data_IF_336268180816
#
_entry.id   IF_336268180816
#
_cell.length_a   1.000
_cell.length_b   1.000
_cell.length_c   1.000
_cell.angle_alpha   90.00
_cell.angle_beta   90.00
_cell.angle_gamma   90.00
#
_symmetry.space_group_name_H-M   'P 1'
#
loop_
_entity.id
_entity.type
_entity.pdbx_description
1 polymer ?
#
# COMPACT_ATOMS: atom_id res chain seq x y z
N UNK A 1 -1.07 -9.48 -5.76
CA UNK A 1 -0.01 -10.59 -6.29
C UNK A 1 1.40 -10.20 -6.37
N UNK A 2 2.16 -9.30 -6.58
CA UNK A 2 3.37 -9.35 -6.64
C UNK A 2 3.74 -9.32 -5.12
N UNK A 3 3.23 -9.47 -4.09
CA UNK A 3 3.55 -9.64 -3.07
C UNK A 3 3.95 -10.92 -2.47
N UNK A 4 2.16 -11.46 -3.12
CA UNK A 4 2.35 -12.74 -2.31
C UNK A 4 3.33 -13.61 -3.49
N UNK A 5 3.59 -13.33 -4.65
CA UNK A 5 4.71 -13.74 -5.44
C UNK A 5 5.52 -13.84 -4.17
N UNK A 6 5.95 -12.26 -4.20
CA UNK A 6 7.67 -12.35 -3.31
C UNK A 6 7.71 -12.92 -2.24
N UNK A 7 6.75 -13.24 -1.44
CA UNK A 7 6.43 -13.88 -0.28
C UNK A 7 6.86 -15.24 -0.13
N UNK A 8 6.40 -16.07 -1.22
CA UNK A 8 6.48 -17.22 -1.53
C UNK A 8 7.24 -17.72 -2.32
N UNK A 9 8.36 -16.90 -2.98
CA UNK A 9 9.39 -16.96 -3.73
C UNK A 9 10.62 -16.92 -2.57
N UNK A 10 10.45 -16.03 -1.65
CA UNK A 10 11.53 -15.56 -0.62
C UNK A 10 11.45 -16.89 0.16
N UNK A 11 10.50 -17.96 0.28
CA UNK A 11 10.42 -19.03 0.99
C UNK A 11 10.98 -20.38 0.07
N UNK A 12 11.51 -19.72 -1.47
CA UNK A 12 11.81 -21.31 -1.82
C UNK A 12 10.48 -21.84 -2.72
N UNK A 13 9.43 -21.87 -2.90
CA UNK A 13 8.61 -21.69 -3.70
C UNK A 13 8.74 -21.54 -5.13
N UNK A 14 8.27 -22.60 -6.29
CA UNK A 14 8.44 -22.39 -7.25
C UNK A 14 7.12 -21.46 -7.75
N UNK A 15 6.95 -19.89 -7.95
CA UNK A 15 6.08 -19.19 -8.27
C UNK A 15 5.89 -18.67 -9.65
N UNK A 16 4.89 -18.71 -10.42
CA UNK A 16 4.38 -18.09 -11.42
C UNK A 16 3.34 -17.17 -11.40
N UNK A 17 3.80 -15.67 -11.49
CA UNK A 17 2.62 -14.60 -11.61
C UNK A 17 2.31 -14.38 -13.21
N UNK A 18 1.09 -14.36 -13.35
CA UNK A 18 0.56 -13.97 -14.75
C UNK A 18 -0.33 -12.81 -14.54
N UNK A 19 0.11 -11.79 -15.21
CA UNK A 19 -0.40 -10.31 -15.30
C UNK A 19 -1.17 -9.83 -17.11
N UNK A 20 -2.83 -9.93 -16.63
CA UNK A 20 -3.36 -9.43 -18.00
C UNK A 20 -2.59 -7.82 -18.30
N UNK A 21 -2.52 -7.13 -18.37
CA UNK A 21 -1.63 -5.94 -18.54
C UNK A 21 -0.41 -5.50 -18.44
N UNK A 22 -0.05 -4.71 -17.38
CA UNK A 22 0.94 -4.37 -16.53
C UNK A 22 0.90 -4.46 -15.32
N UNK A 23 2.25 -4.62 -15.33
CA UNK A 23 2.49 -4.32 -13.56
C UNK A 23 2.13 -3.18 -13.17
N UNK A 24 1.09 -3.05 -11.87
CA UNK A 24 0.40 -1.68 -11.65
C UNK A 24 -0.73 -1.31 -12.43
N UNK A 25 -1.01 -1.77 -13.26
CA UNK A 25 -2.03 -1.20 -14.18
C UNK A 25 -3.69 -0.47 -13.45
N UNK A 26 -3.98 -1.32 -12.37
CA UNK A 26 -5.14 -1.58 -11.67
C UNK A 26 -5.06 -0.12 -10.75
N UNK A 27 -5.44 -0.19 -9.40
CA UNK A 27 -5.36 0.19 -8.26
C UNK A 27 -4.17 0.42 -7.40
N UNK A 28 -3.01 -0.42 -7.86
CA UNK A 28 -1.68 -0.02 -7.14
C UNK A 28 -0.76 1.14 -7.90
N UNK A 29 -1.76 1.65 -8.80
CA UNK A 29 -1.14 2.60 -9.61
C UNK A 29 -2.05 4.45 -9.03
N UNK A 30 -2.82 4.47 -8.76
CA UNK A 30 -3.94 4.87 -8.98
C UNK A 30 -4.61 5.25 -7.44
N UNK A 31 -3.79 5.21 -6.29
CA UNK A 31 -3.58 5.54 -5.20
C UNK A 31 -3.06 6.78 -4.97
N UNK A 32 -3.30 7.05 -3.20
CA UNK A 32 -2.89 8.49 -3.03
C UNK A 32 -2.00 9.18 -2.90
N UNK A 33 -0.83 7.90 -3.18
CA UNK A 33 0.32 7.79 -2.89
C UNK A 33 0.92 7.48 -1.38
N UNK A 34 0.08 7.20 -0.42
CA UNK A 34 0.65 7.79 1.18
C UNK A 34 0.67 6.05 1.64
N UNK A 35 1.30 6.21 2.81
CA UNK A 35 2.24 4.90 3.57
C UNK A 35 1.72 5.68 4.51
N UNK A 36 0.36 5.71 4.92
CA UNK A 36 0.07 6.32 6.17
C UNK A 36 -0.28 4.89 7.43
N UNK A 37 -0.42 5.40 9.22
CA UNK A 37 -1.39 4.89 10.05
C UNK A 37 -2.55 4.94 10.19
N UNK A 38 -2.76 5.78 8.93
CA UNK A 38 -4.68 5.96 8.84
C UNK A 38 -4.97 6.64 10.62
N UNK A 39 -4.17 7.83 11.01
CA UNK A 39 -4.90 8.77 11.86
C UNK A 39 -6.63 8.51 12.55
N UNK A 40 -7.21 8.66 11.37
CA UNK A 40 -9.01 8.66 10.84
C UNK A 40 -8.84 7.39 12.12
N UNK A 41 -8.50 6.23 12.26
CA UNK A 41 -9.21 5.10 12.99
C UNK A 41 -8.60 5.21 14.00
N UNK A 42 -8.16 5.92 15.09
CA UNK A 42 -7.82 6.59 16.45
C UNK A 42 -9.29 6.74 16.68
N UNK A 43 -10.35 7.85 15.72
CA UNK A 43 -11.21 7.59 16.25
C UNK A 43 -12.58 6.61 16.57
N UNK A 44 -12.28 5.77 15.52
CA UNK A 44 -12.78 4.27 15.49
C UNK A 44 -12.04 3.33 16.66
N UNK A 45 -11.47 3.66 17.36
CA UNK A 45 -10.79 2.80 18.80
C UNK A 45 -9.89 1.59 17.91
N UNK A 46 -9.80 1.82 16.79
CA UNK A 46 -8.48 0.82 15.97
C UNK A 46 -7.61 0.82 15.92
N UNK A 47 -7.02 0.81 17.48
CA UNK A 47 -4.84 1.15 17.90
C UNK A 47 -4.57 -0.46 17.20
N UNK A 48 -4.99 -1.62 17.26
CA UNK A 48 -4.45 -2.70 16.85
C UNK A 48 -3.91 -2.44 15.72
N UNK A 49 -4.89 -1.71 14.73
CA UNK A 49 -4.44 -1.33 12.83
C UNK A 49 -3.83 -0.21 12.78
N UNK A 50 -3.83 1.04 13.46
CA UNK A 50 -2.92 1.63 13.24
C UNK A 50 -1.67 1.46 13.64
N UNK A 51 -1.12 0.46 15.23
CA UNK A 51 0.29 0.11 15.50
C UNK A 51 0.56 -0.39 14.50
N UNK A 52 0.10 -1.66 13.53
CA UNK A 52 0.14 -2.46 12.94
C UNK A 52 0.58 -1.55 11.61
N UNK A 53 0.06 -0.82 10.59
CA UNK A 53 0.13 0.38 9.69
C UNK A 53 1.34 0.83 10.34
N UNK A 54 1.49 1.76 11.46
CA UNK A 54 2.38 2.34 11.44
C UNK A 54 3.96 1.79 11.88
N UNK A 55 3.90 0.71 12.04
CA UNK A 55 5.42 -0.53 12.46
C UNK A 55 5.38 -0.49 10.77
N UNK A 56 4.84 -1.19 9.87
CA UNK A 56 4.97 -1.17 8.07
C UNK A 56 5.12 -0.26 7.76
N UNK A 57 4.70 0.91 7.74
CA UNK A 57 5.25 2.40 7.41
C UNK A 57 6.75 2.74 7.57
N UNK A 58 7.49 2.42 9.30
CA UNK A 58 8.25 3.02 9.70
C UNK A 58 9.52 1.35 8.89
N UNK A 59 9.19 0.64 9.09
CA UNK A 59 10.22 -0.99 8.40
C UNK A 59 9.94 -0.17 6.62
N UNK A 60 9.06 0.31 6.26
CA UNK A 60 9.66 0.48 4.71
C UNK A 60 10.20 2.07 4.12
N UNK A 61 9.90 2.83 5.19
CA UNK A 61 11.02 4.08 5.38
C UNK A 61 12.52 3.77 5.75
N UNK A 62 12.30 2.79 6.63
CA UNK A 62 13.72 2.99 7.04
C UNK A 62 14.67 1.64 6.80
N UNK A 63 13.92 0.78 6.12
CA UNK A 63 14.59 -0.51 5.51
C UNK A 63 14.62 -0.74 4.15
N UNK A 64 12.95 -1.68 4.57
CA UNK A 64 12.99 -2.55 3.04
C UNK A 64 12.84 -1.71 1.65
N UNK A 65 12.15 -0.51 1.68
CA UNK A 65 12.19 0.99 0.48
C UNK A 65 12.67 2.04 0.86
N UNK A 66 13.82 2.56 0.97
CA UNK A 66 13.92 4.16 1.71
C UNK A 66 14.28 5.10 0.22
N UNK A 67 14.73 3.99 -0.70
CA UNK A 67 15.19 4.78 -1.66
C UNK A 67 13.63 5.33 -2.44
N UNK A 68 12.45 4.69 -2.09
CA UNK A 68 11.24 4.91 -2.87
C UNK A 68 10.57 5.41 -2.06
N UNK A 69 10.37 5.21 -0.62
CA UNK A 69 9.80 6.09 0.37
C UNK A 69 10.35 7.29 0.69
N UNK A 70 9.59 8.18 0.84
CA UNK A 70 9.92 9.56 1.27
C UNK A 70 8.80 10.47 2.57
N UNK A 71 9.46 10.89 3.75
CA UNK A 71 8.85 11.54 4.40
C UNK A 71 7.67 12.73 4.08
N UNK A 72 7.03 12.77 4.32
CA UNK A 72 6.20 13.92 4.16
C UNK A 72 5.21 14.58 5.01
N UNK A 73 5.13 15.49 5.48
CA UNK A 73 4.17 17.05 6.12
C UNK A 73 3.06 17.35 6.23
N UNK A 74 2.21 17.09 6.98
CA UNK A 74 0.92 16.92 6.76
C UNK A 74 0.58 18.37 7.58
N UNK A 75 -0.02 19.19 7.25
CA UNK A 75 -0.49 20.53 8.22
C UNK A 75 -2.27 20.15 8.58
N UNK A 76 -2.57 19.90 9.85
CA UNK A 76 -3.87 20.05 10.16
C UNK A 76 -4.23 21.25 10.96
N UNK A 77 -4.85 21.99 9.87
CA UNK A 77 -5.17 23.51 10.63
C UNK A 77 -5.79 23.65 11.73
N UNK A 78 -5.82 24.09 12.75
CA UNK A 78 -6.69 25.05 14.06
C UNK A 78 -7.53 25.85 13.99
N UNK A 79 -8.98 25.45 13.54
CA UNK A 79 -10.16 26.76 13.68
C UNK A 79 -10.38 27.16 15.73
N UNK A 80 -9.96 26.01 16.21
CA UNK A 80 -10.44 26.73 17.62
C UNK A 80 -9.31 26.54 18.16
N UNK A 81 -8.45 27.03 19.27
CA UNK A 81 -7.40 27.85 19.56
C UNK A 81 -6.85 26.62 20.98
N UNK A 82 -7.68 26.35 21.80
CA UNK A 82 -7.60 25.40 22.47
C UNK A 82 -7.47 24.36 22.43
N UNK A 83 -9.45 24.19 22.44
CA UNK A 83 -9.91 22.52 22.61
C UNK A 83 -10.05 21.44 21.75
N UNK A 84 -9.66 21.85 20.42
CA UNK A 84 -9.35 21.48 19.04
C UNK A 84 -7.65 21.53 18.85
N UNK A 85 -6.96 22.18 19.72
CA UNK A 85 -5.70 21.73 19.75
C UNK A 85 -4.94 20.40 20.79
N UNK A 86 -5.90 20.33 21.70
CA UNK A 86 -5.68 19.73 22.70
C UNK A 86 -6.05 18.57 22.10
N UNK A 87 -7.12 18.50 21.79
CA UNK A 87 -7.80 17.07 21.38
C UNK A 87 -7.15 16.47 20.15
N UNK A 88 -7.13 17.12 19.17
CA UNK A 88 -6.32 16.67 17.60
C UNK A 88 -4.71 16.40 18.28
N UNK A 89 -4.12 17.30 19.57
CA UNK A 89 -2.65 17.18 19.82
C UNK A 89 -2.61 16.17 20.47
N UNK A 90 -3.43 15.39 21.03
CA UNK A 90 -3.84 14.40 21.90
C UNK A 90 -3.71 13.09 21.20
N UNK A 91 -4.62 12.97 19.96
CA UNK A 91 -4.47 11.78 18.94
C UNK A 91 -3.41 11.92 18.56
N UNK A 92 -2.87 13.28 18.02
CA UNK A 92 -1.35 12.67 17.40
C UNK A 92 -0.37 12.59 18.07
N UNK A 93 -0.32 12.65 19.65
CA UNK A 93 0.48 12.22 20.28
C UNK A 93 0.52 10.56 20.40
N UNK A 94 -0.72 10.17 21.02
CA UNK A 94 -0.90 9.26 20.49
C UNK A 94 -0.37 8.16 19.24
N UNK A 95 -0.64 8.52 18.45
CA UNK A 95 -0.26 8.20 16.87
C UNK A 95 1.38 7.84 17.04
N UNK A 96 1.89 9.23 17.88
CA UNK A 96 3.16 8.38 17.69
C UNK A 96 3.95 8.13 18.67
N UNK A 97 3.32 7.50 19.92
CA UNK A 97 3.27 6.87 20.99
C UNK A 97 3.34 5.44 20.19
N UNK A 98 2.11 5.02 19.79
CA UNK A 98 1.84 3.57 19.11
C UNK A 98 2.92 3.09 17.78
N UNK A 99 3.41 3.99 17.23
CA UNK A 99 4.79 3.91 16.25
C UNK A 99 5.99 2.98 17.51
N UNK A 100 6.15 3.42 18.08
CA UNK A 100 7.30 2.81 19.13
C UNK A 100 8.45 3.93 19.73
N UNK A 101 9.28 3.10 19.42
CA UNK A 101 10.80 3.70 19.58
C UNK A 101 11.22 4.08 17.84
N UNK A 102 10.49 3.64 16.89
CA UNK A 102 11.70 3.47 15.93
C UNK A 102 11.53 5.19 15.44
N UNK A 103 12.21 5.93 14.72
CA UNK A 103 12.57 7.13 14.63
C UNK A 103 12.46 7.64 13.23
N UNK A 104 12.42 6.68 12.25
CA UNK A 104 12.33 7.35 10.98
C UNK A 104 11.74 8.30 10.21
N UNK A 105 10.60 8.69 11.10
CA UNK A 105 9.85 9.93 10.94
C UNK A 105 10.03 10.87 12.30
N UNK A 106 10.02 12.03 11.64
CA UNK A 106 9.65 12.95 13.21
C UNK A 106 8.28 12.86 13.84
N UNK A 107 8.54 13.81 14.91
CA UNK A 107 7.43 13.44 15.68
C UNK A 107 6.30 15.06 15.69
N UNK A 108 4.98 14.75 15.72
CA UNK A 108 4.02 15.80 15.43
C UNK A 108 4.67 17.45 16.15
N UNK A 109 4.31 18.48 15.46
CA UNK A 109 4.85 19.90 16.10
C UNK A 109 3.47 20.44 16.26
N UNK A 110 3.20 21.23 17.36
CA UNK A 110 2.87 22.78 17.03
C UNK A 110 3.66 24.00 16.63
N UNK A 111 2.94 24.55 15.40
CA UNK A 111 2.82 25.52 14.68
C UNK A 111 1.57 26.82 15.05
N UNK A 112 2.50 27.90 15.41
CA UNK A 112 2.04 29.30 15.58
C UNK A 112 1.49 29.61 13.99
N UNK A 113 0.51 30.50 14.30
CA UNK A 113 -0.59 31.31 13.11
C UNK A 113 1.20 32.11 12.16
N UNK A 114 2.06 32.72 12.95
CA UNK A 114 3.54 33.51 11.94
C UNK A 114 3.81 32.26 11.39
N UNK A 115 4.14 31.13 11.79
CA UNK A 115 4.80 29.75 11.09
C UNK A 115 3.92 29.51 10.22
N UNK A 116 2.67 29.65 9.78
CA UNK A 116 2.04 28.56 9.19
C UNK A 116 1.91 29.81 7.97
N UNK A 117 1.77 31.04 8.30
CA UNK A 117 1.62 31.81 7.32
C UNK A 117 3.44 32.25 6.47
N UNK A 118 4.45 31.60 7.11
CA UNK A 118 5.81 31.53 6.16
C UNK A 118 5.84 29.99 5.35
N UNK A 119 5.25 28.95 5.95
CA UNK A 119 5.36 27.85 5.28
C UNK A 119 4.22 27.16 4.39
N UNK A 120 3.25 28.13 4.39
CA UNK A 120 1.87 27.87 3.72
C UNK A 120 1.20 29.48 4.01
N UNK A 121 1.43 30.02 2.86
CA UNK A 121 0.80 31.35 2.76
C UNK A 121 -0.33 31.27 2.25
N UNK A 122 -0.59 30.56 1.67
CA UNK A 122 -1.88 30.68 0.41
C UNK A 122 -3.21 30.35 1.49
N UNK A 123 -2.99 29.14 2.73
CA UNK A 123 -4.00 29.15 3.63
C UNK A 123 -4.69 30.59 3.96
N UNK A 124 -5.73 30.37 4.64
CA UNK A 124 -6.60 31.62 5.20
C UNK A 124 -6.26 31.97 6.42
N UNK A 125 -5.34 32.74 6.92
CA UNK A 125 -4.46 33.05 7.91
C UNK A 125 -5.90 33.67 9.03
N UNK A 126 -6.82 34.01 8.18
CA UNK A 126 -7.76 34.52 9.57
C UNK A 126 -9.00 33.61 10.05
N UNK A 127 -9.01 32.71 9.03
CA UNK A 127 -9.84 31.52 9.77
C UNK A 127 -8.94 30.13 10.80
N UNK A 128 -7.78 30.37 10.92
CA UNK A 128 -6.51 29.39 11.58
C UNK A 128 -5.95 30.75 12.67
N UNK A 129 -6.19 29.40 13.57
CA UNK A 129 -5.41 29.68 15.03
C UNK A 129 -4.31 28.75 15.45
N UNK A 130 -3.53 28.85 14.27
CA UNK A 130 -2.06 27.90 14.46
C UNK A 130 -2.59 26.17 13.75
N UNK A 131 -1.50 25.55 13.50
CA UNK A 131 -1.65 24.29 13.12
C UNK A 131 -0.96 23.18 13.78
N UNK A 132 -1.42 21.72 13.55
CA UNK A 132 -0.39 20.54 14.02
C UNK A 132 0.28 20.18 13.11
N UNK A 133 1.62 19.92 12.82
CA UNK A 133 2.36 19.32 11.67
C UNK A 133 2.54 18.27 12.07
N UNK A 134 2.19 17.25 11.19
CA UNK A 134 2.69 15.31 11.57
C UNK A 134 3.10 15.10 10.13
N UNK A 135 3.54 13.38 10.50
CA UNK A 135 3.93 13.25 9.58
C UNK A 135 3.84 11.96 9.43
N UNK A 136 3.42 11.43 7.78
CA UNK A 136 3.42 10.33 7.12
C UNK A 136 4.53 9.98 5.91
N UNK A 137 4.43 9.17 4.90
CA UNK A 137 5.35 8.94 3.96
C UNK A 137 4.41 8.97 2.50
N UNK A 138 5.01 8.92 1.54
CA UNK A 138 5.13 8.88 0.21
C UNK A 138 5.31 8.10 -0.43
N UNK A 139 5.13 7.33 -1.47
CA UNK A 139 5.66 6.59 -2.35
C UNK A 139 4.89 6.75 -4.30
N UNK A 140 6.06 6.45 -5.04
CA UNK A 140 5.32 6.26 -5.90
C UNK A 140 4.89 4.53 -6.35
N UNK A 141 3.76 4.39 -6.37
CA UNK A 141 3.17 3.09 -5.81
C UNK A 141 3.41 2.48 -7.44
N UNK A 142 2.88 2.73 -8.28
CA UNK A 142 3.44 2.04 -9.42
C UNK A 142 5.06 1.43 -9.36
N UNK A 143 6.69 2.48 -8.95
CA UNK A 143 7.17 2.22 -8.94
C UNK A 143 7.92 1.17 -8.10
N UNK A 144 7.31 1.55 -6.58
CA UNK A 144 7.07 0.37 -5.48
C UNK A 144 7.00 -1.06 -5.97
N UNK A 145 5.40 -1.30 -6.38
CA UNK A 145 4.91 -2.57 -6.98
C UNK A 145 5.41 -2.98 -7.83
N UNK A 146 6.70 -2.29 -9.27
CA UNK A 146 7.31 -2.88 -9.84
C UNK A 146 8.77 -3.22 -8.98
N UNK A 147 8.77 -2.36 -8.30
CA UNK A 147 10.48 -2.98 -7.51
C UNK A 147 9.53 -4.34 -6.72
N UNK A 148 8.92 -4.07 -5.82
CA UNK A 148 8.54 -5.71 -5.29
C UNK A 148 8.38 -7.24 -6.58
N UNK A 149 8.32 -6.73 -7.77
CA UNK A 149 7.65 -7.45 -8.68
C UNK A 149 9.17 -8.39 -9.62
N UNK A 150 10.20 -7.28 -9.71
CA UNK A 150 11.73 -7.10 -9.93
C UNK A 150 12.41 -8.15 -8.45
N UNK A 151 11.90 -7.75 -7.24
CA UNK A 151 12.35 -8.58 -6.52
C UNK A 151 12.14 -10.24 -6.06
N UNK A 152 10.75 -10.21 -6.65
CA UNK A 152 10.42 -11.83 -6.38
C UNK A 152 11.05 -12.38 -7.89
N UNK A 153 11.15 -11.89 -8.68
CA UNK A 153 12.14 -12.06 -9.70
C UNK A 153 13.04 -12.59 -9.75
N UNK A 154 14.19 -12.14 -8.41
CA UNK A 154 15.74 -12.46 -8.51
C UNK A 154 15.34 -13.58 -7.29
N UNK A 155 14.47 -13.29 -6.79
CA UNK A 155 14.27 -14.76 -6.03
C UNK A 155 13.30 -16.25 -6.82
N UNK A 156 13.59 -15.82 -8.45
CA UNK A 156 12.97 -16.82 -8.27
C UNK A 156 11.51 -16.83 -9.66
N UNK A 157 10.63 -15.87 -8.91
CA UNK A 157 9.33 -15.82 -9.35
C UNK A 157 9.68 -15.73 -11.22
N UNK A 158 8.73 -16.34 -11.56
CA UNK A 158 8.26 -16.12 -13.25
C UNK A 158 7.36 -14.86 -12.93
N UNK A 159 7.92 -13.63 -13.60
CA UNK A 159 6.61 -12.39 -13.85
C UNK A 159 6.68 -12.28 -15.17
N UNK A 160 5.18 -13.02 -15.42
CA UNK A 160 4.82 -12.73 -16.94
C UNK A 160 3.74 -11.98 -17.07
N UNK A 161 3.91 -10.90 -18.01
CA UNK A 161 2.74 -9.30 -18.13
C UNK A 161 2.26 -9.54 -19.49
N UNK A 162 1.10 -9.04 -19.69
CA UNK A 162 0.68 -9.22 -20.83
C UNK A 162 0.05 -10.97 -21.36
N UNK A 163 -0.20 -11.52 -20.08
CA UNK A 163 -0.48 -13.05 -20.11
C UNK A 163 -1.63 -13.24 -19.29
N UNK A 164 -2.87 -13.61 -19.86
CA UNK A 164 -4.56 -13.74 -19.48
C UNK A 164 -4.94 -14.97 -19.29
N UNK A 165 -5.41 -15.18 -17.99
CA UNK A 165 -5.80 -16.40 -17.78
C UNK A 165 -7.42 -16.56 -18.17
N UNK A 166 -7.21 -17.57 -18.71
CA UNK A 166 -8.36 -18.05 -19.78
C UNK A 166 -9.72 -18.79 -19.23
N UNK A 167 -8.88 -19.96 -18.32
CA UNK A 167 -9.98 -20.88 -17.66
C UNK A 167 -9.02 -21.97 -16.22
N UNK A 168 -9.49 -21.74 -15.30
CA UNK A 168 -8.78 -22.86 -14.06
C UNK A 168 -8.95 -24.15 -14.72
N UNK A 169 -7.96 -25.12 -14.76
CA UNK A 169 -7.67 -26.05 -14.99
C UNK A 169 -8.27 -26.84 -13.29
N UNK A 170 -9.13 -27.86 -13.66
CA UNK A 170 -9.35 -28.74 -12.38
C UNK A 170 -9.68 -30.46 -12.56
N UNK A 171 -9.45 -30.82 -11.66
CA UNK A 171 -9.33 -32.33 -10.77
C UNK A 171 -10.32 -32.45 -9.81
N UNK A 172 -11.39 -32.83 -10.49
CA UNK A 172 -12.74 -32.79 -9.72
C UNK A 172 -13.04 -31.63 -9.23
N UNK A 173 -13.10 -31.17 -7.55
CA UNK A 173 -13.38 -29.30 -6.76
C UNK A 173 -11.90 -29.27 -6.49
N UNK A 174 -10.49 -29.75 -7.31
CA UNK A 174 -9.70 -28.91 -7.23
C UNK A 174 -9.41 -28.34 -8.04
N UNK A 175 -8.56 -26.91 -8.05
CA UNK A 175 -7.44 -26.85 -9.02
C UNK A 175 -6.25 -27.24 -9.08
N UNK A 176 -5.99 -27.15 -10.07
CA UNK A 176 -4.86 -27.92 -10.44
C UNK A 176 -3.62 -27.31 -11.26
N UNK A 177 -4.40 -25.94 -12.30
CA UNK A 177 -3.46 -25.64 -12.71
C UNK A 177 -4.16 -23.87 -13.51
N UNK A 178 -3.98 -23.88 -14.00
CA UNK A 178 -4.41 -22.72 -15.09
C UNK A 178 -4.60 -22.32 -16.80
N UNK A 179 -5.27 -22.43 -17.84
CA UNK A 179 -4.85 -22.17 -19.45
C UNK A 179 -4.55 -20.74 -19.43
N UNK A 180 -3.67 -20.45 -19.78
CA UNK A 180 -3.52 -19.15 -20.20
C UNK A 180 -2.94 -18.78 -21.17
N UNK A 181 -2.93 -17.26 -21.67
CA UNK A 181 -3.02 -16.85 -23.05
C UNK A 181 -2.15 -15.84 -22.68
N UNK A 182 -0.70 -15.94 -23.72
CA UNK A 182 -0.16 -14.54 -24.13
C UNK A 182 -0.64 -13.67 -25.02
N UNK A 183 -0.69 -12.46 -24.46
CA UNK A 183 -1.67 -11.16 -25.46
C UNK A 183 -1.03 -11.14 -26.86
N UNK A 184 0.73 -10.99 -26.64
CA UNK A 184 1.33 -10.51 -27.76
C UNK A 184 1.41 -11.22 -28.48
N UNK A 185 1.21 -12.97 -28.60
CA UNK A 185 1.25 -13.83 -29.69
C UNK A 185 0.24 -14.45 -29.74
N UNK A 186 -0.63 -14.62 -28.79
CA UNK A 186 -1.99 -15.54 -28.95
C UNK A 186 -1.70 -16.91 -28.73
N UNK A 187 -0.47 -17.27 -27.88
CA UNK A 187 0.22 -18.80 -27.53
C UNK A 187 -0.53 -18.80 -26.76
N UNK A 188 -1.41 -19.87 -26.48
CA UNK A 188 -2.19 -20.52 -25.39
C UNK A 188 -1.09 -21.42 -24.60
N UNK A 189 -0.85 -21.72 -23.07
CA UNK A 189 -0.28 -22.41 -22.67
C UNK A 189 -1.04 -22.79 -20.79
N UNK A 190 -0.77 -24.03 -20.92
CA UNK A 190 -1.08 -24.82 -19.51
C UNK A 190 -0.31 -24.69 -18.50
N UNK A 191 -0.21 -23.88 -17.30
CA UNK A 191 0.32 -23.72 -16.37
C UNK A 191 -0.39 -25.04 -15.42
N UNK A 192 0.75 -25.78 -15.09
CA UNK A 192 0.10 -26.96 -13.70
C UNK A 192 0.92 -26.12 -12.22
N UNK A 193 0.03 -25.91 -11.36
CA UNK A 193 -0.09 -25.35 -9.84
C UNK A 193 -0.43 -26.46 -8.81
N UNK A 194 -0.17 -26.46 -7.45
CA UNK A 194 -0.52 -27.10 -6.43
C UNK A 194 -1.36 -26.38 -5.75
N UNK A 195 -1.00 -24.91 -5.78
CA UNK A 195 -2.21 -24.25 -5.51
C UNK A 195 -1.80 -22.89 -6.27
N UNK A 196 -3.31 -22.18 -6.54
CA UNK A 196 -3.71 -21.21 -7.86
C UNK A 196 -4.30 -19.55 -6.52
N UNK A 197 -3.68 -18.71 -6.37
CA UNK A 197 -3.83 -18.22 -5.73
C UNK A 197 -4.78 -16.74 -6.72
N UNK A 198 -5.68 -16.05 -6.05
CA UNK A 198 -6.18 -15.09 -7.16
C UNK A 198 -6.47 -13.49 -6.76
N UNK A 199 -5.51 -12.77 -7.10
CA UNK A 199 -5.07 -11.44 -6.77
C UNK A 199 -5.98 -10.79 -7.72
N UNK A 200 -6.91 -10.39 -8.33
CA UNK A 200 -7.61 -9.76 -8.90
C UNK A 200 -7.65 -8.20 -8.45
N UNK A 201 -7.86 -8.02 -7.32
CA UNK A 201 -8.22 -7.01 -7.10
C UNK A 201 -9.36 -6.29 -7.00
N UNK A 202 -9.39 -5.10 -8.11
CA UNK A 202 -10.82 -4.71 -8.07
C UNK A 202 -11.82 -5.96 -9.44
N UNK A 203 -11.02 -6.50 -9.65
CA UNK A 203 -11.77 -7.50 -10.64
C UNK A 203 -11.91 -8.90 -10.25
N UNK A 204 -11.83 -9.16 -8.64
CA UNK A 204 -12.15 -10.03 -8.42
C UNK A 204 -13.51 -10.71 -8.26
N UNK A 205 -14.64 -10.41 -8.37
CA UNK A 205 -16.20 -10.27 -8.28
C UNK A 205 -16.42 -11.03 -9.90
N UNK A 206 -15.21 -10.53 -10.91
CA UNK A 206 -15.96 -10.55 -12.71
C UNK A 206 -15.34 -11.83 -12.51
N UNK A 207 -13.95 -12.25 -11.92
CA UNK A 207 -13.40 -13.13 -12.15
C UNK A 207 -13.89 -14.94 -11.28
N UNK A 208 -14.53 -14.27 -10.40
CA UNK A 208 -15.16 -15.35 -9.55
C UNK A 208 -16.32 -16.01 -10.05
N UNK A 209 -17.35 -15.06 -10.59
CA UNK A 209 -18.57 -15.16 -11.62
C UNK A 209 -17.37 -16.08 -13.31
N UNK A 210 -16.74 -15.25 -13.50
CA UNK A 210 -15.88 -16.79 -14.74
C UNK A 210 -15.75 -17.80 -14.33
N UNK A 211 -15.20 -17.59 -13.35
CA UNK A 211 -14.99 -19.13 -13.20
C UNK A 211 -15.06 -20.01 -12.31
N UNK A 212 -16.40 -19.89 -11.87
CA UNK A 212 -17.44 -20.53 -10.74
C UNK A 212 -16.62 -20.60 -9.74
N UNK A 213 -15.96 -19.72 -8.88
CA UNK A 213 -15.93 -19.46 -7.82
C UNK A 213 -16.54 -19.02 -6.41
N UNK A 214 -17.09 -20.09 -5.58
CA UNK A 214 -18.48 -19.44 -4.89
C UNK A 214 -17.47 -18.98 -3.89
#
# INVERSE_FOLDING_TARGET
GVGAALDAASRGLKVALVENQDIAAGTSSRSSKLIHGGLRYLEQYDFKLVREALHERELMVSSLAPHLIKPVGFLYPLHEKYRERTYVGAGLALYDVLRGFQRALPWHKHLSEKKIATIAPSLRGDLINGAIKYFDAQVDDARHTLAVARTAARHGAIIATRVQCEELVRDGKRVVGAKVRDLNSGKKITVSAKVTVMCAGVWSDELHEKFGIK
#
